data_IF_835728701223
#
_entry.id   IF_835728701223
#
_cell.length_a   1.000
_cell.length_b   1.000
_cell.length_c   1.000
_cell.angle_alpha   90.00
_cell.angle_beta   90.00
_cell.angle_gamma   90.00
#
_symmetry.space_group_name_H-M   'P 1'
#
loop_
_entity.id
_entity.type
_entity.pdbx_description
1 polymer ?
#
# COMPACT_ATOMS: atom_id res chain seq x y z
N UNK A 1 1.96 5.86 -28.94
CA UNK A 1 2.51 5.03 -30.04
C UNK A 1 3.39 6.85 -30.87
N UNK A 2 2.49 7.96 -31.25
CA UNK A 2 3.11 8.94 -32.21
C UNK A 2 4.04 9.28 -31.74
N UNK A 3 4.83 9.46 -30.43
CA UNK A 3 6.21 9.50 -30.00
C UNK A 3 7.38 8.77 -30.69
N UNK A 4 7.05 7.50 -31.00
CA UNK A 4 7.75 6.46 -31.80
C UNK A 4 7.97 7.03 -33.36
N UNK A 5 7.10 7.52 -33.72
CA UNK A 5 6.42 7.78 -34.95
C UNK A 5 7.54 9.01 -35.66
N UNK A 6 7.28 9.92 -34.31
CA UNK A 6 7.74 11.19 -34.22
C UNK A 6 9.35 11.22 -34.54
N UNK A 7 9.50 10.28 -33.75
CA UNK A 7 11.75 10.00 -33.50
C UNK A 7 11.82 9.45 -34.61
N UNK A 8 11.12 8.61 -35.33
CA UNK A 8 11.53 8.09 -36.58
C UNK A 8 11.89 9.03 -37.85
N UNK A 9 10.77 9.85 -37.98
CA UNK A 9 10.10 10.79 -38.82
C UNK A 9 11.10 12.42 -38.50
N UNK A 10 11.98 12.35 -37.17
CA UNK A 10 12.78 13.17 -36.98
C UNK A 10 14.25 12.78 -37.85
N UNK A 11 14.61 11.70 -37.92
CA UNK A 11 15.44 11.28 -38.51
C UNK A 11 15.71 10.89 -40.20
N UNK A 12 14.62 10.59 -40.60
CA UNK A 12 14.57 10.72 -42.08
C UNK A 12 12.87 10.86 -41.90
N UNK A 13 12.31 12.19 -42.68
CA UNK A 13 10.77 12.35 -42.94
C UNK A 13 10.14 11.44 -44.19
N UNK A 14 11.03 11.53 -45.13
CA UNK A 14 11.00 10.63 -46.12
C UNK A 14 10.68 8.83 -45.76
N UNK A 15 11.45 8.46 -44.50
CA UNK A 15 11.00 7.23 -43.98
C UNK A 15 9.62 6.64 -44.08
N UNK A 16 9.55 5.47 -44.28
CA UNK A 16 8.26 4.46 -43.96
C UNK A 16 8.19 4.16 -42.79
N UNK A 17 6.60 4.73 -41.98
CA UNK A 17 6.43 4.44 -40.17
C UNK A 17 6.76 3.07 -40.26
N UNK A 18 7.83 2.60 -38.83
CA UNK A 18 8.22 1.54 -38.35
C UNK A 18 6.77 0.73 -38.02
N UNK A 19 6.65 -0.47 -38.13
CA UNK A 19 5.33 -1.61 -37.48
C UNK A 19 5.56 -1.14 -35.87
N UNK A 20 4.52 -1.40 -35.21
CA UNK A 20 4.43 -1.00 -34.05
C UNK A 20 3.38 -2.32 -33.44
N UNK A 21 3.95 -3.23 -32.78
CA UNK A 21 3.41 -4.88 -31.80
C UNK A 21 3.30 -4.21 -29.96
N UNK A 22 1.81 -3.96 -30.31
CA UNK A 22 1.53 -3.55 -28.66
C UNK A 22 1.75 -4.69 -27.57
N UNK A 23 2.19 -4.77 -26.66
CA UNK A 23 2.07 -6.26 -26.04
C UNK A 23 2.07 -5.86 -24.70
N UNK A 24 0.78 -6.76 -23.87
CA UNK A 24 0.37 -5.92 -22.70
C UNK A 24 0.71 -7.60 -21.88
N UNK A 25 1.36 -7.51 -20.74
CA UNK A 25 1.73 -8.81 -19.89
C UNK A 25 0.30 -8.35 -18.72
N UNK A 26 -0.79 -8.70 -18.73
CA UNK A 26 -1.38 -8.81 -17.37
C UNK A 26 -1.26 -9.73 -15.86
N UNK A 27 -0.95 -9.23 -15.06
CA UNK A 27 -0.75 -9.98 -13.78
C UNK A 27 -1.62 -9.34 -13.11
N UNK A 28 -2.83 -9.46 -12.47
CA UNK A 28 -4.10 -9.50 -12.02
C UNK A 28 -5.09 -10.69 -11.85
N UNK A 29 -5.31 -10.52 -10.66
CA UNK A 29 -6.47 -11.64 -10.06
C UNK A 29 -8.01 -11.47 -10.77
N UNK A 30 -7.95 -10.31 -11.14
CA UNK A 30 -9.24 -10.35 -12.01
C UNK A 30 -9.17 -10.52 -13.67
N UNK A 31 -10.97 -11.39 -13.79
CA UNK A 31 -11.07 -11.63 -15.38
C UNK A 31 -10.28 -10.62 -16.04
N UNK A 32 -9.36 -10.36 -16.99
CA UNK A 32 -9.30 -9.10 -18.16
C UNK A 32 -10.40 -8.67 -18.96
N UNK A 33 -11.19 -8.21 -18.86
CA UNK A 33 -12.58 -7.52 -19.89
C UNK A 33 -12.26 -6.68 -20.66
N UNK A 34 -11.01 -5.90 -21.02
CA UNK A 34 -10.99 -4.58 -22.05
C UNK A 34 -10.81 -5.48 -23.27
N UNK A 35 -10.90 -4.92 -24.37
CA UNK A 35 -11.03 -4.88 -25.96
C UNK A 35 -9.24 -5.15 -26.11
N UNK A 36 -8.64 -5.83 -26.91
CA UNK A 36 -7.81 -6.02 -27.20
C UNK A 36 -7.61 -5.15 -28.65
N UNK A 37 -8.48 -5.25 -29.46
CA UNK A 37 -9.11 -4.08 -30.48
C UNK A 37 -9.09 -2.01 -29.81
N UNK A 38 -7.95 -1.65 -30.67
CA UNK A 38 -8.02 -0.61 -29.78
C UNK A 38 -9.64 0.13 -30.66
N UNK A 39 -10.55 -0.30 -31.32
CA UNK A 39 -11.71 0.35 -31.59
C UNK A 39 -12.94 0.34 -30.90
N UNK A 40 -12.83 -1.17 -29.87
CA UNK A 40 -13.42 -1.60 -28.75
C UNK A 40 -13.29 -0.89 -27.64
N UNK A 41 -12.26 0.36 -27.61
CA UNK A 41 -11.92 1.00 -26.28
C UNK A 41 -12.75 2.47 -26.13
N UNK A 42 -13.55 2.40 -27.40
CA UNK A 42 -14.42 3.78 -27.45
C UNK A 42 -15.90 3.25 -27.00
N UNK A 43 -16.97 4.65 -26.82
CA UNK A 43 -18.57 4.05 -26.70
C UNK A 43 -18.71 3.59 -28.02
N UNK A 44 -19.08 2.46 -28.42
CA UNK A 44 -19.29 1.85 -29.93
C UNK A 44 -20.65 2.06 -30.28
N UNK A 45 -21.48 2.28 -28.96
CA UNK A 45 -22.96 2.30 -29.23
C UNK A 45 -23.80 3.59 -29.26
N UNK A 46 -22.74 5.10 -29.06
CA UNK A 46 -23.10 6.30 -29.71
C UNK A 46 -23.76 6.34 -31.08
N UNK A 47 -24.97 6.96 -31.16
CA UNK A 47 -25.07 7.20 -32.45
C UNK A 47 -24.44 7.84 -33.41
N UNK A 48 -23.07 8.17 -33.30
CA UNK A 48 -22.65 8.97 -34.07
C UNK A 48 -21.36 7.95 -34.25
N UNK A 49 -20.76 6.72 -33.41
CA UNK A 49 -19.78 6.14 -33.51
C UNK A 49 -19.31 5.74 -35.18
N UNK A 50 -20.26 5.18 -36.22
CA UNK A 50 -20.23 5.19 -37.54
C UNK A 50 -19.57 5.51 -38.16
N UNK A 51 -19.74 7.44 -38.04
CA UNK A 51 -19.50 8.48 -38.14
C UNK A 51 -17.86 8.83 -38.95
N UNK A 52 -17.29 8.62 -37.01
CA UNK A 52 -15.99 8.20 -36.91
C UNK A 52 -15.15 7.19 -36.33
N UNK A 53 -15.61 5.94 -37.61
CA UNK A 53 -15.20 5.37 -36.91
C UNK A 53 -13.47 4.71 -38.19
N UNK A 54 -13.59 5.55 -39.07
CA UNK A 54 -12.85 6.13 -40.12
C UNK A 54 -11.80 6.83 -39.96
N UNK A 55 -11.91 7.62 -38.70
CA UNK A 55 -10.61 8.31 -37.80
C UNK A 55 -9.94 7.57 -36.82
N UNK A 56 -10.44 6.76 -36.35
CA UNK A 56 -9.65 5.45 -35.26
C UNK A 56 -8.79 4.47 -35.47
N UNK A 57 -7.64 4.49 -35.30
CA UNK A 57 -6.57 3.46 -35.97
C UNK A 57 -6.55 1.63 -35.62
N UNK A 58 -7.18 1.31 -36.82
CA UNK A 58 -7.12 -0.07 -36.77
C UNK A 58 -6.27 -0.79 -36.49
N UNK A 59 -5.44 -1.63 -34.78
CA UNK A 59 -4.68 -1.91 -34.69
C UNK A 59 -4.95 -2.78 -33.22
N UNK A 60 -4.79 -4.02 -32.95
CA UNK A 60 -5.04 -4.86 -31.90
C UNK A 60 -3.31 -5.09 -30.65
N UNK A 61 -3.41 -5.42 -29.49
CA UNK A 61 -2.57 -5.52 -28.72
C UNK A 61 -2.19 -7.00 -28.57
N UNK A 62 -1.12 -7.47 -28.42
CA UNK A 62 -0.94 -8.55 -28.13
C UNK A 62 -1.15 -9.10 -26.39
N UNK A 63 -2.36 -9.85 -26.00
CA UNK A 63 -2.32 -9.47 -24.63
C UNK A 63 -2.21 -11.18 -24.13
N UNK A 64 -0.99 -11.11 -23.00
CA UNK A 64 -1.25 -12.38 -22.15
C UNK A 64 -1.12 -12.21 -20.82
N UNK A 65 -2.05 -12.99 -20.50
CA UNK A 65 -2.85 -13.02 -19.54
C UNK A 65 -2.06 -14.25 -18.36
N UNK A 66 -1.58 -13.86 -17.09
CA UNK A 66 -0.50 -14.51 -16.12
C UNK A 66 -1.94 -15.19 -15.22
N UNK A 67 -2.93 -14.83 -14.74
CA UNK A 67 -3.80 -15.47 -13.98
C UNK A 67 -4.88 -16.41 -14.29
N UNK A 68 -4.48 -17.00 -16.09
CA UNK A 68 -5.25 -17.78 -16.79
C UNK A 68 -4.83 -18.88 -16.37
N UNK A 69 -5.87 -20.21 -16.52
CA UNK A 69 -5.16 -21.81 -17.16
C UNK A 69 -4.91 -22.25 -18.10
N UNK A 70 -4.66 -21.34 -18.99
CA UNK A 70 -4.41 -21.91 -20.55
C UNK A 70 -3.28 -21.32 -20.93
N UNK A 71 -2.23 -22.14 -20.90
CA UNK A 71 -0.27 -20.97 -20.67
C UNK A 71 0.21 -21.71 -22.18
N UNK A 72 0.34 -20.42 -23.01
CA UNK A 72 1.86 -21.27 -23.66
C UNK A 72 3.78 -21.77 -23.04
N UNK A 73 3.82 -22.22 -23.67
CA UNK A 73 5.07 -22.38 -22.95
C UNK A 73 6.09 -21.41 -22.85
N UNK A 74 6.76 -20.74 -21.53
CA UNK A 74 7.19 -19.99 -21.66
C UNK A 74 8.65 -19.60 -22.56
N UNK A 75 9.19 -18.58 -23.13
CA UNK A 75 10.32 -18.95 -23.97
C UNK A 75 11.45 -17.75 -23.55
N UNK A 76 12.43 -18.04 -24.01
CA UNK A 76 13.44 -16.50 -23.90
C UNK A 76 14.45 -16.90 -23.03
N UNK A 77 15.01 -16.16 -22.57
CA UNK A 77 16.12 -16.08 -21.95
C UNK A 77 16.06 -17.46 -20.35
N UNK A 78 17.04 -18.27 -20.14
CA UNK A 78 16.58 -18.46 -18.60
C UNK A 78 15.89 -17.77 -17.30
N UNK A 79 16.49 -16.59 -17.11
CA UNK A 79 16.13 -15.36 -16.10
C UNK A 79 14.66 -14.91 -17.03
N UNK A 80 14.48 -14.85 -17.69
CA UNK A 80 13.19 -14.50 -18.49
C UNK A 80 11.97 -15.61 -17.50
N UNK A 81 12.53 -17.18 -18.36
CA UNK A 81 11.97 -18.28 -18.01
C UNK A 81 11.49 -18.02 -16.17
N UNK A 82 12.57 -17.98 -14.95
CA UNK A 82 12.07 -17.84 -14.58
C UNK A 82 11.40 -17.24 -13.72
N UNK A 83 11.04 -15.79 -13.89
CA UNK A 83 10.44 -14.29 -13.77
C UNK A 83 9.23 -14.99 -14.39
N UNK A 84 8.93 -14.91 -15.32
CA UNK A 84 7.57 -15.18 -15.94
C UNK A 84 6.99 -16.73 -15.53
N UNK A 85 7.83 -17.69 -15.32
CA UNK A 85 7.32 -18.71 -14.58
C UNK A 85 6.61 -18.33 -13.29
N UNK A 86 7.56 -17.89 -12.08
CA UNK A 86 7.03 -17.61 -10.77
C UNK A 86 5.70 -16.27 -10.92
N UNK A 87 5.76 -15.13 -11.63
CA UNK A 87 4.53 -14.43 -11.90
C UNK A 87 2.96 -15.21 -12.66
N UNK A 88 3.48 -16.38 -12.66
CA UNK A 88 2.09 -17.12 -13.39
C UNK A 88 2.26 -18.10 -12.13
N UNK A 89 2.62 -19.08 -11.41
CA UNK A 89 2.87 -19.80 -10.48
C UNK A 89 1.90 -19.41 -9.55
N UNK A 90 2.01 -18.36 -8.63
CA UNK A 90 1.73 -17.27 -7.85
C UNK A 90 -0.32 -17.64 -7.73
N UNK A 91 -0.58 -18.03 -8.98
CA UNK A 91 -2.29 -18.07 -9.34
C UNK A 91 -2.74 -19.17 -9.64
N UNK A 92 -2.08 -20.63 -9.79
CA UNK A 92 -2.19 -22.04 -9.70
C UNK A 92 -2.64 -21.72 -8.33
N UNK A 93 -3.74 -22.84 -8.34
CA UNK A 93 -4.86 -23.46 -7.02
C UNK A 93 -4.16 -24.33 -6.61
N UNK A 94 -3.60 -25.27 -7.03
CA UNK A 94 -2.90 -26.16 -6.92
C UNK A 94 -1.74 -26.31 -6.94
N UNK A 95 -1.33 -26.30 -5.26
CA UNK A 95 -0.18 -25.61 -4.31
C UNK A 95 1.20 -26.67 -5.24
N UNK A 96 1.07 -27.42 -5.27
CA UNK A 96 2.59 -28.30 -5.71
C UNK A 96 2.60 -28.59 -7.42
N UNK A 97 1.73 -27.59 -8.01
CA UNK A 97 2.19 -27.16 -9.63
C UNK A 97 3.05 -25.69 -9.08
N UNK A 98 2.81 -24.68 -7.92
CA UNK A 98 3.59 -23.98 -7.53
C UNK A 98 4.85 -24.02 -7.26
N UNK A 99 5.33 -25.07 -5.97
CA UNK A 99 6.48 -25.47 -5.50
C UNK A 99 7.05 -26.32 -7.02
N UNK A 100 6.35 -27.19 -7.59
CA UNK A 100 7.14 -27.21 -8.38
C UNK A 100 7.98 -26.60 -9.48
N UNK A 101 6.99 -24.87 -9.83
CA UNK A 101 7.82 -24.05 -10.29
C UNK A 101 9.10 -23.80 -9.62
N UNK A 102 8.87 -22.93 -8.35
CA UNK A 102 9.20 -22.96 -7.22
C UNK A 102 11.12 -23.67 -7.44
N UNK A 103 10.70 -25.10 -7.27
CA UNK A 103 11.93 -26.23 -7.48
C UNK A 103 12.76 -25.89 -8.60
N UNK A 104 12.12 -26.32 -10.02
CA UNK A 104 13.01 -26.03 -11.11
C UNK A 104 13.58 -24.35 -11.05
N UNK A 105 12.57 -23.26 -10.57
CA UNK A 105 13.85 -21.95 -10.41
C UNK A 105 15.35 -22.26 -9.51
N UNK A 106 14.69 -23.14 -8.06
CA UNK A 106 16.14 -23.08 -7.93
C UNK A 106 16.74 -24.11 -8.05
N UNK A 107 16.77 -25.35 -9.46
CA UNK A 107 18.12 -25.09 -9.54
C UNK A 107 18.76 -24.79 -10.66
N UNK A 108 17.72 -23.67 -11.57
CA UNK A 108 18.38 -22.99 -12.56
C UNK A 108 19.30 -21.81 -11.55
N UNK A 109 18.81 -21.10 -10.30
CA UNK A 109 19.68 -20.35 -9.75
C UNK A 109 20.85 -21.22 -8.99
N UNK A 110 21.26 -22.34 -8.93
CA UNK A 110 22.13 -23.10 -8.72
C UNK A 110 22.89 -23.31 -9.60
N UNK A 111 22.41 -23.79 -11.36
CA UNK A 111 23.02 -24.19 -12.09
C UNK A 111 23.67 -22.18 -12.66
N UNK A 112 22.99 -21.38 -12.40
CA UNK A 112 23.69 -19.79 -12.46
C UNK A 112 24.81 -19.97 -11.83
N UNK A 113 24.97 -20.20 -10.62
CA UNK A 113 25.86 -19.74 -10.00
C UNK A 113 27.05 -19.05 -10.20
N UNK A 114 27.55 -17.82 -9.46
CA UNK A 114 28.86 -17.13 -9.92
C UNK A 114 28.48 -16.25 -10.93
N UNK A 115 27.61 -16.29 -11.68
CA UNK A 115 27.05 -15.43 -12.95
C UNK A 115 26.54 -14.08 -12.24
N UNK A 116 26.85 -12.97 -13.43
CA UNK A 116 27.01 -11.63 -12.69
C UNK A 116 24.76 -11.35 -12.51
N UNK A 117 24.79 -10.91 -11.15
CA UNK A 117 23.29 -10.57 -11.51
C UNK A 117 22.82 -11.53 -10.11
N UNK A 118 23.11 -12.49 -10.36
CA UNK A 118 22.39 -14.33 -10.13
C UNK A 118 21.91 -14.14 -8.76
N UNK A 119 22.52 -13.62 -7.66
CA UNK A 119 22.22 -13.44 -6.10
C UNK A 119 21.20 -12.68 -5.70
N UNK A 120 21.60 -11.36 -6.82
CA UNK A 120 20.59 -10.40 -6.20
C UNK A 120 18.95 -10.66 -7.28
N UNK A 121 19.36 -11.41 -7.92
CA UNK A 121 18.18 -11.83 -8.79
C UNK A 121 17.52 -13.16 -7.99
N UNK A 122 18.32 -14.12 -7.56
CA UNK A 122 17.48 -15.23 -6.45
C UNK A 122 16.90 -14.06 -5.49
N UNK A 123 17.51 -13.23 -4.20
CA UNK A 123 17.14 -12.18 -3.39
C UNK A 123 15.72 -11.64 -3.71
N UNK A 124 15.70 -10.92 -4.95
CA UNK A 124 14.39 -10.50 -5.66
C UNK A 124 13.77 -11.18 -5.76
N UNK A 125 13.69 -12.46 -6.17
CA UNK A 125 12.91 -13.88 -6.59
C UNK A 125 12.55 -14.04 -4.98
N UNK A 126 12.80 -14.48 -4.70
CA UNK A 126 12.43 -15.15 -3.13
C UNK A 126 11.40 -13.73 -2.28
N UNK A 127 11.86 -12.60 -2.49
CA UNK A 127 11.27 -11.72 -1.47
C UNK A 127 10.22 -11.41 -2.32
N UNK A 128 9.90 -11.72 -4.04
CA UNK A 128 8.58 -12.08 -4.39
C UNK A 128 7.68 -13.02 -4.09
N UNK A 129 7.93 -14.01 -4.07
CA UNK A 129 7.56 -15.97 -3.28
C UNK A 129 6.76 -15.09 -2.40
N UNK A 130 7.37 -14.59 -1.18
CA UNK A 130 6.89 -14.50 0.25
C UNK A 130 5.77 -13.42 0.17
N UNK A 131 6.10 -12.15 -1.02
CA UNK A 131 4.80 -11.20 -0.62
C UNK A 131 3.90 -11.86 -1.63
N UNK A 132 3.68 -12.32 -2.29
CA UNK A 132 2.67 -12.12 -3.57
C UNK A 132 1.63 -13.85 -3.38
N UNK A 133 2.81 -14.72 -2.47
CA UNK A 133 1.72 -15.88 -1.98
C UNK A 133 1.95 -16.54 -0.50
N UNK A 134 1.14 -16.83 0.41
CA UNK A 134 1.41 -16.73 1.80
C UNK A 134 0.60 -18.23 2.46
N UNK A 135 -0.07 -19.20 1.65
CA UNK A 135 -0.78 -20.53 1.56
C UNK A 135 -0.05 -21.40 1.80
N UNK A 136 1.21 -21.42 1.93
CA UNK A 136 2.49 -22.09 2.37
C UNK A 136 3.35 -22.26 3.57
N UNK A 137 3.32 -22.95 4.72
CA UNK A 137 4.34 -23.04 5.63
C UNK A 137 5.85 -22.79 4.88
N UNK A 138 6.69 -22.44 5.73
CA UNK A 138 7.77 -21.80 5.49
C UNK A 138 8.83 -23.04 5.38
N UNK A 139 8.82 -24.03 6.19
CA UNK A 139 9.47 -25.30 6.34
C UNK A 139 9.05 -26.22 5.95
N UNK A 140 8.02 -26.34 5.26
CA UNK A 140 7.52 -27.50 4.19
C UNK A 140 7.87 -27.07 2.92
N UNK A 141 8.36 -25.85 2.24
CA UNK A 141 8.70 -25.14 1.38
C UNK A 141 10.59 -25.23 1.29
N UNK A 142 11.07 -24.91 2.97
CA UNK A 142 12.56 -25.18 3.06
C UNK A 142 12.91 -27.06 2.57
N UNK A 143 12.39 -27.70 3.15
CA UNK A 143 12.60 -29.00 3.01
C UNK A 143 11.99 -29.43 1.43
N UNK A 144 11.54 -29.14 0.97
CA UNK A 144 11.16 -29.32 -0.46
C UNK A 144 12.47 -28.84 -1.05
N UNK A 145 13.10 -27.27 -0.99
CA UNK A 145 13.64 -26.82 -1.64
C UNK A 145 15.24 -27.53 -1.39
N UNK A 146 15.53 -27.95 -0.26
CA UNK A 146 16.48 -28.39 -0.26
C UNK A 146 17.17 -29.99 -0.91
N UNK A 147 15.67 -30.57 -1.43
CA UNK A 147 16.28 -31.75 -2.35
C UNK A 147 16.94 -31.17 -3.34
N UNK A 148 16.78 -30.22 -3.86
CA UNK A 148 17.27 -29.97 -4.96
C UNK A 148 18.78 -28.64 -4.75
N UNK A 149 18.93 -27.76 -3.88
CA UNK A 149 19.83 -27.58 -3.24
C UNK A 149 20.03 -27.08 -1.79
N UNK A 150 20.67 -27.31 -1.36
CA UNK A 150 20.81 -27.14 0.47
C UNK A 150 21.47 -25.71 0.29
N UNK A 151 21.93 -24.84 -0.12
CA UNK A 151 22.56 -23.55 -0.24
C UNK A 151 21.62 -23.03 -0.56
N UNK A 152 20.91 -23.24 -1.12
CA UNK A 152 19.24 -21.83 -1.73
C UNK A 152 18.20 -22.02 -0.80
N UNK A 153 18.41 -23.30 -0.09
CA UNK A 153 17.09 -23.66 0.91
C UNK A 153 17.59 -22.62 2.00
N UNK A 154 18.96 -22.47 2.96
CA UNK A 154 19.34 -22.16 3.67
C UNK A 154 19.42 -20.33 3.24
N UNK A 155 19.97 -19.84 2.04
CA UNK A 155 19.77 -18.34 1.53
C UNK A 155 18.52 -18.11 1.81
N UNK A 156 17.34 -18.83 1.65
CA UNK A 156 15.91 -18.58 1.78
C UNK A 156 15.31 -18.27 2.97
N UNK A 157 16.12 -19.09 4.11
CA UNK A 157 15.67 -18.92 5.10
C UNK A 157 16.09 -17.46 5.64
N UNK A 158 17.17 -17.50 5.51
CA UNK A 158 18.35 -16.32 5.82
C UNK A 158 16.99 -14.66 5.38
N UNK A 159 16.69 -14.80 4.00
CA UNK A 159 15.97 -13.91 3.44
C UNK A 159 14.84 -13.46 4.08
N UNK A 160 13.97 -14.72 4.55
CA UNK A 160 12.74 -14.56 5.04
C UNK A 160 12.98 -14.45 6.70
N UNK A 161 14.14 -14.56 7.18
CA UNK A 161 14.34 -13.89 8.29
C UNK A 161 14.18 -12.89 8.37
N UNK A 162 14.96 -12.14 7.70
CA UNK A 162 15.65 -10.57 7.24
C UNK A 162 14.27 -10.29 7.32
N UNK A 163 13.19 -10.66 5.92
CA UNK A 163 12.20 -10.04 5.79
C UNK A 163 11.16 -9.90 7.17
N UNK A 164 11.30 -10.75 8.09
CA UNK A 164 10.17 -10.94 9.50
C UNK A 164 10.93 -9.91 10.30
N UNK A 165 11.61 -9.38 10.24
CA UNK A 165 13.05 -8.30 11.24
C UNK A 165 12.36 -7.16 10.37
N UNK A 166 12.79 -7.13 9.30
CA UNK A 166 12.03 -5.78 8.51
C UNK A 166 10.76 -5.31 8.64
N UNK A 167 9.64 -6.43 8.50
CA UNK A 167 8.21 -6.22 9.24
C UNK A 167 8.00 -6.15 10.57
N UNK A 168 8.72 -6.39 11.49
CA UNK A 168 8.72 -6.09 13.01
C UNK A 168 9.35 -4.55 13.77
N UNK A 169 10.38 -4.31 12.32
CA UNK A 169 10.72 -2.94 12.76
C UNK A 169 9.94 -1.66 12.27
N UNK A 170 9.34 -2.08 11.02
CA UNK A 170 8.32 -0.94 10.45
C UNK A 170 6.84 -0.69 11.03
N UNK A 171 6.62 -2.40 11.94
CA UNK A 171 5.49 -2.09 12.42
C UNK A 171 5.73 -1.69 13.52
N UNK A 172 7.07 -1.83 14.32
CA UNK A 172 7.26 -0.74 15.53
C UNK A 172 7.41 0.80 15.51
N UNK A 173 7.75 1.07 14.40
CA UNK A 173 7.91 2.11 14.34
C UNK A 173 7.13 2.76 13.93
N UNK A 174 6.04 2.14 13.19
CA UNK A 174 4.62 2.72 12.39
C UNK A 174 3.80 2.70 14.15
N UNK A 175 3.78 1.56 14.85
CA UNK A 175 3.21 1.68 16.55
C UNK A 175 3.75 2.67 17.11
N UNK A 176 4.77 3.43 17.18
CA UNK A 176 5.46 4.19 18.17
C UNK A 176 5.19 5.86 17.80
N UNK A 177 5.29 6.25 16.04
CA UNK A 177 4.62 7.57 15.68
C UNK A 177 3.16 7.67 15.80
N UNK A 178 2.31 6.02 16.12
CA UNK A 178 1.10 6.36 15.92
C UNK A 178 0.97 6.81 17.00
N UNK A 179 1.50 6.52 18.29
CA UNK A 179 0.82 6.02 19.81
C UNK A 179 1.81 8.22 20.03
N UNK A 180 2.21 7.65 19.64
CA UNK A 180 3.14 9.55 19.96
C UNK A 180 1.90 10.89 19.05
N UNK A 181 1.66 10.53 18.02
CA UNK A 181 0.73 11.56 17.82
C UNK A 181 -0.68 11.53 18.39
N UNK A 182 -1.26 10.11 18.52
CA UNK A 182 -2.35 10.28 19.57
C UNK A 182 -2.22 10.69 20.98
N UNK A 183 -1.01 10.63 21.34
CA UNK A 183 -0.57 10.76 23.07
C UNK A 183 -0.34 12.59 23.07
N UNK A 184 -0.07 13.20 22.06
CA UNK A 184 0.30 14.73 21.57
C UNK A 184 -1.24 15.07 21.50
N UNK A 185 -2.20 14.52 20.67
CA UNK A 185 -3.16 15.00 21.02
C UNK A 185 -4.06 15.08 21.88
N UNK A 186 -4.14 14.07 22.70
CA UNK A 186 -4.56 14.03 24.33
C UNK A 186 -4.30 14.94 25.07
N UNK A 187 -3.25 14.76 25.25
CA UNK A 187 -1.87 15.74 25.79
C UNK A 187 -2.32 17.55 25.77
N UNK A 188 -2.81 17.67 24.07
CA UNK A 188 -2.69 18.80 24.04
C UNK A 188 -3.88 19.13 24.40
N UNK A 189 -5.09 18.55 24.36
CA UNK A 189 -6.83 18.46 24.70
C UNK A 189 -6.59 18.91 26.20
N UNK A 190 -6.15 17.72 26.94
CA UNK A 190 -6.30 18.01 28.58
C UNK A 190 -5.61 19.03 28.71
N UNK A 191 -4.33 19.08 28.17
CA UNK A 191 -3.41 20.53 28.58
C UNK A 191 -4.53 22.03 28.42
N UNK A 192 -5.51 22.18 27.11
CA UNK A 192 -6.07 23.15 26.87
C UNK A 192 -7.40 23.36 28.16
N UNK A 193 -8.35 22.03 28.77
CA UNK A 193 -8.76 21.81 29.87
C UNK A 193 -8.16 22.36 31.18
N UNK A 194 -6.98 21.70 31.17
CA UNK A 194 -6.37 22.07 32.91
C UNK A 194 -6.24 23.72 32.59
N UNK A 195 -5.80 24.12 31.88
CA UNK A 195 -5.31 25.69 31.38
C UNK A 195 -6.30 26.69 31.61
N UNK A 196 -7.49 26.23 30.90
CA UNK A 196 -8.99 27.12 31.10
C UNK A 196 -9.24 26.87 32.59
N UNK A 197 -9.54 25.81 33.22
CA UNK A 197 -9.52 25.57 34.53
C UNK A 197 -8.97 26.44 35.35
N UNK A 198 -7.56 26.15 35.34
CA UNK A 198 -6.70 27.28 36.11
C UNK A 198 -6.80 28.36 35.95
N UNK A 199 -6.81 28.83 34.89
CA UNK A 199 -7.16 30.31 34.54
C UNK A 199 -8.39 30.88 35.21
N UNK A 200 -9.50 30.30 34.92
CA UNK A 200 -10.92 30.58 35.88
C UNK A 200 -10.87 30.52 37.12
N UNK A 201 -10.06 29.58 37.69
CA UNK A 201 -10.36 29.73 39.21
C UNK A 201 -9.42 30.74 39.67
N UNK A 202 -8.49 31.25 38.80
CA UNK A 202 -8.01 32.45 39.38
C UNK A 202 -8.23 33.71 39.01
N UNK A 203 -9.48 33.92 38.14
CA UNK A 203 -10.34 35.28 38.02
C UNK A 203 -11.02 34.79 38.70
N UNK A 204 -12.34 34.36 39.38
CA UNK A 204 -13.09 33.58 40.25
C UNK A 204 -12.47 34.14 41.52
N UNK A 205 -11.42 33.95 42.10
CA UNK A 205 -10.89 33.77 43.40
C UNK A 205 -10.40 35.56 43.34
N UNK A 206 -10.18 35.68 42.26
CA UNK A 206 -9.46 37.13 42.65
C UNK A 206 -10.83 38.55 42.47
N UNK A 207 -12.15 37.77 41.78
CA UNK A 207 -13.14 38.56 41.78
C UNK A 207 -13.99 38.36 42.78
N UNK A 208 -14.16 37.57 43.37
CA UNK A 208 -14.50 36.72 44.71
C UNK A 208 -14.06 36.27 46.05
N UNK A 209 -13.53 36.87 46.87
CA UNK A 209 -12.45 36.41 47.49
C UNK A 209 -12.70 35.60 48.47
N UNK A 210 -13.88 35.57 48.76
CA UNK A 210 -14.54 34.47 49.67
C UNK A 210 -15.10 33.09 49.73
N UNK A 211 -15.40 32.53 47.84
CA UNK A 211 -15.35 31.70 47.60
C UNK A 211 -14.89 30.16 48.12
N UNK A 212 -15.73 29.26 48.51
CA UNK A 212 -15.09 27.94 48.91
C UNK A 212 -14.50 27.22 47.80
N UNK A 213 -13.45 26.72 48.21
CA UNK A 213 -12.12 25.66 47.05
C UNK A 213 -13.23 24.53 46.55
N UNK A 214 -13.95 23.96 47.31
CA UNK A 214 -14.86 23.37 46.87
C UNK A 214 -15.08 23.17 45.66
N UNK A 215 -15.44 24.43 44.98
CA UNK A 215 -16.15 25.25 43.86
C UNK A 215 -15.38 25.11 42.52
N UNK A 216 -13.52 24.72 42.69
CA UNK A 216 -12.86 24.43 41.56
C UNK A 216 -12.90 22.90 41.43
N UNK A 217 -13.33 22.10 42.44
CA UNK A 217 -13.95 20.54 41.82
C UNK A 217 -15.26 20.60 41.10
N UNK A 218 -16.37 21.65 41.42
CA UNK A 218 -16.88 21.42 40.52
C UNK A 218 -16.89 22.25 39.02
N UNK A 219 -15.71 22.98 38.84
CA UNK A 219 -15.60 23.81 37.84
C UNK A 219 -14.63 22.75 36.78
N UNK A 220 -13.76 21.63 37.49
CA UNK A 220 -13.58 20.44 36.84
C UNK A 220 -14.07 19.35 36.19
N UNK A 221 -15.89 19.44 36.63
CA UNK A 221 -16.70 18.96 35.94
C UNK A 221 -17.45 19.66 34.99
N UNK A 222 -17.03 20.80 34.13
CA UNK A 222 -17.49 20.92 33.48
C UNK A 222 -16.44 20.94 31.95
N UNK A 223 -17.69 20.91 30.64
CA UNK A 223 -16.70 20.39 29.50
C UNK A 223 -16.08 22.24 29.12
N UNK A 224 -15.35 22.15 28.19
CA UNK A 224 -14.51 22.84 27.60
C UNK A 224 -15.37 24.27 27.30
N UNK A 225 -16.63 23.91 26.57
CA UNK A 225 -17.71 24.78 26.02
C UNK A 225 -18.49 25.64 27.69
N UNK A 226 -18.64 25.09 28.35
CA UNK A 226 -19.15 25.35 29.26
C UNK A 226 -18.32 26.53 30.38
N UNK A 227 -17.02 25.86 30.52
CA UNK A 227 -15.70 26.72 31.09
C UNK A 227 -15.88 28.25 30.00
N UNK A 228 -15.51 28.00 28.63
CA UNK A 228 -15.41 29.53 27.70
C UNK A 228 -17.12 30.23 27.80
N UNK A 229 -18.15 30.05 28.51
CA UNK A 229 -19.45 30.32 28.70
C UNK A 229 -19.42 31.01 30.29
N UNK A 230 -18.87 30.47 30.97
CA UNK A 230 -18.42 31.12 32.41
C UNK A 230 -17.40 31.83 32.22
N UNK A 231 -16.64 31.86 31.39
CA UNK A 231 -15.50 33.24 31.57
C UNK A 231 -15.76 34.56 30.90
N UNK A 232 -17.04 34.29 29.70
CA UNK A 232 -17.80 35.46 29.61
C UNK A 232 -18.25 36.33 30.22
N UNK A 233 -19.34 35.35 31.04
CA UNK A 233 -20.47 35.96 32.27
C UNK A 233 -19.64 35.91 33.14
N UNK A 234 -18.41 35.88 33.73
CA UNK A 234 -17.93 36.02 34.24
C UNK A 234 -17.40 37.46 34.87
N UNK A 235 -17.64 37.78 33.89
CA UNK A 235 -16.97 39.77 33.50
C UNK A 235 -18.10 40.31 34.00
N UNK A 236 -19.31 40.06 34.29
CA UNK A 236 -20.54 41.13 34.10
C UNK A 236 -20.81 40.36 35.62
N UNK A 237 -20.64 39.40 36.24
CA UNK A 237 -21.26 39.11 37.31
C UNK A 237 -21.44 39.93 38.69
N UNK A 238 -21.74 39.99 39.40
CA UNK A 238 -21.64 41.21 40.46
C UNK A 238 -21.95 39.96 41.88
N UNK A 239 -21.98 38.90 41.86
CA UNK A 239 -21.92 38.61 43.02
C UNK A 239 -21.76 36.50 43.11
N UNK A 240 -21.92 35.97 44.28
CA UNK A 240 -21.01 34.39 44.20
C UNK A 240 -22.42 33.57 43.91
N UNK A 241 -23.85 34.48 43.52
CA UNK A 241 -25.10 33.35 43.72
C UNK A 241 -25.21 33.21 42.31
N UNK A 242 -25.05 34.21 41.22
CA UNK A 242 -24.63 34.22 39.55
C UNK A 242 -24.09 33.07 39.35
N UNK A 243 -22.62 33.07 40.00
CA UNK A 243 -21.66 31.69 39.35
C UNK A 243 -22.44 30.32 40.03
N UNK A 244 -22.87 30.35 40.87
CA UNK A 244 -23.59 28.60 41.36
C UNK A 244 -24.47 28.09 39.97
N UNK A 245 -25.32 29.16 39.44
CA UNK A 245 -26.07 28.74 38.23
C UNK A 245 -25.30 28.07 37.22
N UNK A 246 -24.08 28.33 37.00
CA UNK A 246 -22.93 27.61 36.11
C UNK A 246 -22.69 26.46 36.83
N UNK A 247 -22.79 26.48 37.44
CA UNK A 247 -21.77 24.90 38.31
C UNK A 247 -22.77 24.00 38.08
N UNK A 248 -22.49 22.61 38.22
CA UNK A 248 -23.41 21.30 38.53
C UNK A 248 -23.72 21.36 40.04
N UNK A 249 -25.20 20.67 40.60
CA UNK A 249 -25.25 20.67 41.60
C UNK A 249 -24.69 19.95 42.24
#
# INVERSE_FOLDING_TARGET
MTAIWGKALSLDPSSPLPIIIPIVFYHGNRKWTISTDFDGLFETEKEHYGAYRRQIPSYEYLLYVFSSTKHEPIRGTKKLQIFLGITRAIFEEEKEVFIETVLDAMKSFDESRGTVGNEEYFEAYIRYLFYARTDFEQEELKERIKTVSMERSEKMLTIAEKLLQEGVEKGLAKGIKKGREEGRKEGREKGREEGREELLWKQITKKFPQIPERYYEKLKALTIDQLDTLGLDLIDMQNEEELKKHLPM
#
